data_IF_832382618886
#
_entry.id   IF_832382618886
#
_cell.length_a   1.000
_cell.length_b   1.000
_cell.length_c   1.000
_cell.angle_alpha   90.00
_cell.angle_beta   90.00
_cell.angle_gamma   90.00
#
_symmetry.space_group_name_H-M   'P 1'
#
loop_
_entity.id
_entity.type
_entity.pdbx_description
1 polymer ?
#
# COMPACT_ATOMS: atom_id res chain seq x y z
N UNK A 1 -2.29 14.19 2.21
CA UNK A 1 -1.92 13.37 0.56
C UNK A 1 -2.97 12.92 0.15
N UNK A 2 -3.85 13.68 -1.13
CA UNK A 2 -4.97 13.17 -1.73
C UNK A 2 -5.02 11.62 -2.39
N UNK A 3 -4.00 11.21 -2.28
CA UNK A 3 -3.23 10.29 -3.59
C UNK A 3 -4.07 9.02 -2.90
N UNK A 4 -4.38 8.20 -4.28
CA UNK A 4 -4.65 6.80 -4.13
C UNK A 4 -3.61 5.78 -4.46
N UNK A 5 -3.38 5.00 -3.58
CA UNK A 5 -2.33 3.81 -4.05
C UNK A 5 -3.19 2.32 -4.31
N UNK A 6 -2.58 1.40 -5.14
CA UNK A 6 -2.53 0.56 -5.67
C UNK A 6 -2.01 -0.73 -4.71
N UNK A 7 -2.63 -1.63 -4.10
CA UNK A 7 -2.53 -2.77 -3.34
C UNK A 7 -2.13 -4.23 -3.86
N UNK A 8 -1.24 -4.56 -4.05
CA UNK A 8 -0.62 -5.68 -4.26
C UNK A 8 -0.29 -6.64 -3.42
N UNK A 9 -0.44 -8.22 -3.57
CA UNK A 9 -0.21 -9.59 -2.84
C UNK A 9 -1.27 -9.62 -1.76
N UNK A 10 -2.45 -8.80 -1.93
CA UNK A 10 -3.85 -9.52 -1.47
C UNK A 10 -4.13 -10.69 -1.00
N UNK A 11 -4.04 -11.35 -1.90
CA UNK A 11 -4.15 -13.02 -1.81
C UNK A 11 -3.61 -13.61 -1.40
N UNK A 12 -2.02 -13.62 -0.94
CA UNK A 12 -0.99 -13.73 0.09
C UNK A 12 -1.62 -14.16 1.46
N UNK A 13 -2.92 -13.01 1.67
CA UNK A 13 -3.20 -12.78 3.11
C UNK A 13 -4.56 -12.86 3.53
N UNK A 14 -5.05 -11.88 3.49
CA UNK A 14 -6.68 -12.50 3.54
C UNK A 14 -7.48 -12.28 2.11
N UNK A 15 -7.33 -12.16 1.03
CA UNK A 15 -8.18 -12.08 0.06
C UNK A 15 -8.33 -10.86 0.08
N UNK A 16 -8.81 -10.79 -1.59
CA UNK A 16 -9.68 -8.87 -1.67
C UNK A 16 -10.23 -8.74 -0.91
N UNK A 17 -11.69 -9.74 -0.29
CA UNK A 17 -12.65 -9.68 0.31
C UNK A 17 -12.34 -8.35 1.79
N UNK A 18 -11.24 -8.37 1.56
CA UNK A 18 -11.07 -7.78 3.10
C UNK A 18 -10.82 -6.35 2.72
N UNK A 19 -10.65 -5.51 1.58
CA UNK A 19 -10.62 -4.02 1.03
C UNK A 19 -12.55 -4.16 1.02
N UNK A 20 -13.12 -3.17 1.83
CA UNK A 20 -14.46 -2.37 1.59
C UNK A 20 -13.90 -0.90 1.27
N UNK A 21 -14.44 -0.41 0.19
CA UNK A 21 -14.93 0.89 -0.90
C UNK A 21 -15.41 2.04 0.38
N UNK A 22 -13.94 3.16 0.62
CA UNK A 22 -14.12 3.91 1.23
C UNK A 22 -13.41 4.04 2.75
N UNK A 23 -12.99 2.67 3.34
CA UNK A 23 -11.71 2.46 4.04
C UNK A 23 -11.19 2.99 3.74
N UNK A 24 -9.96 3.62 4.57
CA UNK A 24 -8.36 4.06 4.95
C UNK A 24 -7.43 3.22 5.52
N UNK A 25 -6.36 2.58 4.72
CA UNK A 25 -5.34 1.69 5.16
C UNK A 25 -4.50 2.43 5.81
N UNK A 26 -3.61 1.54 6.65
CA UNK A 26 -1.95 2.28 7.27
C UNK A 26 -0.88 1.72 6.10
N UNK A 27 -0.33 3.07 5.48
CA UNK A 27 0.86 2.24 5.42
C UNK A 27 2.07 2.46 6.17
N UNK A 28 2.97 1.32 5.99
CA UNK A 28 4.29 1.50 7.16
C UNK A 28 5.33 1.32 6.15
N UNK A 29 6.81 1.89 6.37
CA UNK A 29 7.86 1.95 5.36
C UNK A 29 8.43 -0.18 6.24
N UNK A 30 8.85 -0.38 5.23
CA UNK A 30 9.90 -1.85 5.34
C UNK A 30 11.23 -1.38 5.44
N UNK A 31 11.88 -0.99 6.64
CA UNK A 31 12.49 -0.96 6.78
C UNK A 31 13.98 -2.27 6.89
N UNK A 32 13.46 -3.38 7.30
CA UNK A 32 13.80 -4.61 7.58
C UNK A 32 14.10 -5.50 5.65
N UNK A 33 13.81 -5.14 5.17
CA UNK A 33 13.58 -5.91 3.43
C UNK A 33 15.05 -5.46 2.83
N UNK A 34 15.56 -6.43 2.77
CA UNK A 34 16.96 -6.48 2.34
C UNK A 34 16.34 -6.79 0.23
N UNK A 35 15.70 -5.90 0.01
CA UNK A 35 15.82 -6.37 -1.74
C UNK A 35 15.27 -5.16 -2.44
N UNK A 36 14.84 -4.42 -1.28
CA UNK A 36 14.50 -3.24 -2.06
C UNK A 36 14.06 -2.24 -0.79
N UNK A 37 14.45 -0.96 -0.56
CA UNK A 37 14.56 0.05 0.54
C UNK A 37 12.84 0.99 0.55
N UNK A 38 12.42 0.88 -0.66
CA UNK A 38 11.41 1.67 -0.89
C UNK A 38 9.99 0.88 -0.70
N UNK A 39 10.17 0.13 -0.48
CA UNK A 39 8.94 -0.85 0.42
C UNK A 39 8.05 -0.18 1.52
N UNK A 40 7.06 -0.09 0.89
CA UNK A 40 5.90 0.07 1.79
C UNK A 40 4.67 -1.57 1.84
N UNK A 41 4.27 -1.66 3.24
CA UNK A 41 3.71 -2.55 3.91
C UNK A 41 2.24 -2.11 3.55
N UNK A 42 1.07 -2.23 4.19
CA UNK A 42 -0.38 -2.18 3.70
C UNK A 42 -0.74 -2.82 4.92
N UNK A 43 -1.49 -2.48 5.93
CA UNK A 43 -1.90 -3.16 6.96
C UNK A 43 -3.75 -2.25 7.06
N UNK A 44 -4.22 -3.35 7.58
CA UNK A 44 -5.83 -2.67 8.09
C UNK A 44 -5.63 -2.98 9.48
N UNK A 45 -6.57 -2.07 10.01
CA UNK A 45 -7.13 -2.05 11.85
C UNK A 45 -7.81 -3.69 11.88
N UNK A 46 -7.31 -4.28 13.18
CA UNK A 46 -7.31 -5.65 13.46
C UNK A 46 -7.08 -6.49 12.37
N UNK A 47 -6.44 -6.61 11.49
CA UNK A 47 -6.29 -7.22 10.54
C UNK A 47 -5.18 -7.49 10.28
N UNK A 48 -4.16 -6.39 10.63
CA UNK A 48 -2.63 -6.99 10.06
C UNK A 48 -2.37 -6.40 8.89
N UNK A 49 -1.11 -7.46 8.48
CA UNK A 49 -0.10 -6.98 7.19
C UNK A 49 -1.55 -7.77 5.83
N UNK A 50 -1.87 -6.50 5.37
CA UNK A 50 -3.00 -7.09 4.03
C UNK A 50 -2.02 -7.26 2.77
N UNK A 51 -1.43 -6.80 2.61
CA UNK A 51 -0.36 -6.51 1.01
C UNK A 51 0.81 -5.32 1.27
N UNK A 52 1.22 -5.12 0.12
CA UNK A 52 2.15 -3.83 -0.01
C UNK A 52 1.66 -3.07 -1.32
N UNK A 53 1.95 -1.55 -1.12
CA UNK A 53 2.35 -0.64 -2.05
C UNK A 53 2.49 -1.18 -3.31
N UNK A 54 1.91 -1.18 -4.53
CA UNK A 54 2.60 -1.45 -5.81
C UNK A 54 3.66 -0.65 -6.20
N UNK A 55 5.15 -0.98 -6.41
CA UNK A 55 6.25 -0.46 -7.13
C UNK A 55 6.39 0.05 -8.38
N UNK A 56 6.36 -0.99 -9.18
CA UNK A 56 6.19 -0.84 -10.87
C UNK A 56 5.00 -0.20 -10.77
N UNK A 57 5.08 0.48 -12.31
CA UNK A 57 4.51 1.55 -12.94
C UNK A 57 3.68 0.63 -13.95
N UNK A 58 3.64 -0.68 -14.22
CA UNK A 58 2.74 -1.60 -15.24
C UNK A 58 1.65 -1.32 -14.35
N UNK A 59 1.57 -1.95 -12.67
CA UNK A 59 0.61 -2.30 -12.24
C UNK A 59 -0.07 -0.73 -11.21
N UNK A 60 0.18 0.36 -12.12
CA UNK A 60 -0.73 1.42 -10.88
C UNK A 60 -1.80 2.08 -12.12
N UNK A 61 -2.77 1.64 -12.06
CA UNK A 61 -4.19 2.60 -12.60
C UNK A 61 -3.89 3.77 -12.92
N UNK A 62 -4.40 5.03 -13.91
CA UNK A 62 -4.36 6.00 -14.19
C UNK A 62 -4.77 6.90 -13.19
N UNK A 63 -3.84 7.66 -12.65
CA UNK A 63 -4.26 9.05 -11.62
C UNK A 63 -3.93 7.91 -10.09
N UNK A 64 -3.05 7.11 -9.98
CA UNK A 64 -2.66 6.39 -8.23
C UNK A 64 -1.31 6.80 -8.11
N UNK A 65 -1.04 6.29 -7.40
CA UNK A 65 0.89 6.64 -6.98
C UNK A 65 1.24 5.29 -6.52
N UNK A 66 2.47 5.13 -6.56
CA UNK A 66 3.15 4.17 -6.68
C UNK A 66 4.10 4.08 -5.06
N UNK A 67 4.92 3.28 -4.73
CA UNK A 67 5.75 3.08 -3.68
C UNK A 67 6.31 3.99 -3.64
N UNK A 68 7.23 4.79 -4.39
CA UNK A 68 8.51 5.28 -5.09
C UNK A 68 7.62 6.86 -4.78
N UNK A 69 6.72 7.54 -5.26
CA UNK A 69 5.83 8.51 -5.33
C UNK A 69 5.83 8.87 -4.44
N UNK A 70 5.16 8.02 -3.36
CA UNK A 70 5.13 8.19 -1.63
C UNK A 70 5.96 8.21 -0.85
N UNK A 71 6.93 7.57 -1.21
CA UNK A 71 7.99 7.02 -0.01
C UNK A 71 8.88 8.28 1.13
N UNK A 72 9.10 9.49 -0.11
CA UNK A 72 9.60 10.50 0.80
C UNK A 72 8.38 11.79 1.50
N UNK A 73 7.15 11.26 1.47
CA UNK A 73 6.37 12.21 1.53
C UNK A 73 5.64 11.70 3.07
N UNK A 74 6.14 10.27 3.40
CA UNK A 74 5.42 10.65 4.97
C UNK A 74 7.06 9.94 5.56
N UNK A 75 6.77 9.85 6.69
CA UNK A 75 7.96 9.32 8.16
C UNK A 75 7.64 7.74 8.52
N UNK A 76 7.26 6.93 9.51
CA UNK A 76 7.30 5.65 9.01
C UNK A 76 6.29 5.01 8.62
N UNK A 77 4.78 5.51 9.02
CA UNK A 77 3.80 5.51 8.89
C UNK A 77 2.63 6.25 8.75
N UNK A 78 1.68 6.58 7.68
CA UNK A 78 0.46 7.21 6.78
C UNK A 78 -0.53 6.60 7.25
N UNK A 79 -1.54 7.34 7.41
CA UNK A 79 -3.01 6.37 7.25
C UNK A 79 -3.66 6.92 5.39
N UNK A 80 -3.71 6.09 4.82
CA UNK A 80 -3.87 6.28 3.11
C UNK A 80 -4.96 5.67 2.40
N UNK A 81 -5.67 6.20 1.68
CA UNK A 81 -6.88 6.01 0.57
C UNK A 81 -6.12 5.09 -0.11
N UNK A 82 -6.91 3.96 -0.87
CA UNK A 82 -6.49 2.71 -1.94
C UNK A 82 -7.52 2.83 -2.68
N UNK A 83 -7.27 2.37 -4.35
CA UNK A 83 -8.26 1.67 -5.27
C UNK A 83 -7.81 0.39 -5.42
N UNK A 84 -8.92 0.01 -5.48
CA UNK A 84 -8.66 -1.80 -5.76
C UNK A 84 -8.86 -2.16 -6.96
N UNK A 85 -7.69 -2.58 -7.73
CA UNK A 85 -8.02 -3.06 -8.81
C UNK A 85 -8.18 -4.82 -9.18
#
# INVERSE_FOLDING_TARGET
>A
MTDYIIIVGGNYYHGIGIFKMGKIVQVIKDYENSYDDELIQVYIERSGKVGYVANSTYTVAKGTKNARRIYDKFGKKQKQRFYLL
#
